data_IF_865680221283
#
_entry.id   IF_865680221283
#
_cell.length_a   1.000
_cell.length_b   1.000
_cell.length_c   1.000
_cell.angle_alpha   90.00
_cell.angle_beta   90.00
_cell.angle_gamma   90.00
#
_symmetry.space_group_name_H-M   'P 1'
#
loop_
_entity.id
_entity.type
_entity.pdbx_description
1 polymer ?
#
# COMPACT_ATOMS: atom_id res chain seq x y z
N UNK A 1 14.66 20.19 -11.54
CA UNK A 1 13.85 18.85 -11.21
C UNK A 1 13.23 18.85 -12.71
N UNK A 2 13.38 17.37 -13.28
CA UNK A 2 12.97 17.43 -14.81
C UNK A 2 11.52 16.57 -14.19
N UNK A 3 10.40 16.56 -15.39
CA UNK A 3 9.13 15.74 -14.84
C UNK A 3 9.54 14.66 -14.48
N UNK A 4 9.56 13.62 -15.07
CA UNK A 4 10.13 11.91 -14.30
C UNK A 4 11.06 12.27 -13.11
N UNK A 5 11.54 13.41 -13.00
CA UNK A 5 12.17 13.16 -11.62
C UNK A 5 10.84 13.18 -10.46
N UNK A 6 9.94 14.27 -10.82
CA UNK A 6 8.67 14.52 -10.22
C UNK A 6 7.95 13.62 -10.10
N UNK A 7 7.46 12.75 -11.13
CA UNK A 7 6.60 11.31 -11.34
C UNK A 7 7.37 10.52 -10.49
N UNK A 8 8.75 9.96 -10.58
CA UNK A 8 9.18 8.94 -9.52
C UNK A 8 9.01 9.60 -8.29
N UNK A 9 9.42 10.55 -7.85
CA UNK A 9 9.28 11.01 -6.41
C UNK A 9 7.59 10.53 -6.07
N UNK A 10 6.96 11.17 -6.67
CA UNK A 10 5.40 11.03 -6.37
C UNK A 10 4.86 9.27 -6.46
N UNK A 11 5.73 8.81 -7.04
CA UNK A 11 5.25 7.32 -7.04
C UNK A 11 5.81 6.42 -6.04
N UNK A 12 7.05 6.86 -5.87
CA UNK A 12 7.93 6.34 -4.40
C UNK A 12 7.11 6.47 -3.40
N UNK A 13 6.64 7.61 -3.02
CA UNK A 13 5.57 8.35 -1.82
C UNK A 13 4.52 7.53 -2.06
N UNK A 14 3.96 7.12 -2.97
CA UNK A 14 2.76 6.47 -2.97
C UNK A 14 2.94 4.86 -2.17
N UNK A 15 4.00 4.39 -3.13
CA UNK A 15 3.88 2.94 -2.49
C UNK A 15 4.37 3.05 -1.15
N UNK A 16 5.27 4.19 -0.36
CA UNK A 16 5.53 4.19 1.14
C UNK A 16 4.53 4.23 1.95
N UNK A 17 3.16 5.09 1.63
CA UNK A 17 2.23 5.03 2.43
C UNK A 17 1.30 4.29 2.17
N UNK A 18 1.09 3.23 0.72
CA UNK A 18 0.62 2.12 1.01
C UNK A 18 1.11 0.86 1.43
N UNK A 19 2.51 0.73 1.97
CA UNK A 19 3.10 -0.27 2.58
C UNK A 19 2.94 0.06 3.64
N UNK A 20 3.04 1.00 4.58
CA UNK A 20 2.65 1.61 6.00
C UNK A 20 1.27 1.06 6.13
N UNK A 21 0.76 1.43 5.49
CA UNK A 21 -1.31 1.09 5.15
C UNK A 21 -1.70 -0.41 5.33
N UNK A 22 -1.53 -0.97 4.78
CA UNK A 22 -0.68 -2.45 4.46
C UNK A 22 -0.65 -3.15 5.86
N UNK A 23 1.01 -2.85 6.04
CA UNK A 23 1.79 -3.54 7.54
C UNK A 23 0.77 -2.72 8.82
N UNK A 24 0.23 -1.36 8.79
CA UNK A 24 -0.42 -1.37 10.09
C UNK A 24 -1.58 -1.95 9.72
N UNK A 25 -2.65 -2.61 9.37
CA UNK A 25 -3.92 -3.14 8.86
C UNK A 25 -3.28 -4.58 9.15
N UNK A 26 -2.43 -5.26 8.66
CA UNK A 26 -2.07 -6.70 9.33
C UNK A 26 -1.33 -6.36 10.71
N UNK A 27 -0.80 -5.23 11.45
CA UNK A 27 -0.63 -6.12 13.13
C UNK A 27 -1.96 -5.64 13.12
N UNK A 28 -2.60 -4.76 12.99
CA UNK A 28 -3.70 -4.37 13.73
C UNK A 28 -4.69 -5.52 13.63
N UNK A 29 -4.67 -6.55 12.54
CA UNK A 29 -5.65 -7.91 12.62
C UNK A 29 -4.96 -9.11 13.57
N UNK A 30 -3.95 -8.48 13.92
CA UNK A 30 -3.16 -9.80 14.66
C UNK A 30 -2.89 -9.19 16.08
N UNK A 31 -4.02 -8.69 16.47
CA UNK A 31 -4.87 -8.01 18.11
C UNK A 31 -5.57 -9.12 18.44
N UNK A 32 -4.98 -10.06 20.18
CA UNK A 32 -6.00 -10.88 20.85
C UNK A 32 -6.97 -10.35 20.76
N UNK A 33 -7.65 -9.38 21.17
CA UNK A 33 -8.66 -8.95 21.78
C UNK A 33 -9.61 -8.74 20.42
N UNK A 34 -9.36 -8.54 18.76
CA UNK A 34 -10.10 -8.96 18.33
C UNK A 34 -10.61 -10.22 17.74
N UNK A 35 -12.09 -10.37 17.87
CA UNK A 35 -13.20 -11.21 16.66
C UNK A 35 -12.42 -11.76 15.25
N UNK A 36 -12.60 -13.23 15.21
CA UNK A 36 -12.32 -13.34 13.81
C UNK A 36 -13.14 -12.41 12.50
N UNK A 37 -14.36 -12.04 13.08
CA UNK A 37 -14.70 -11.09 11.90
C UNK A 37 -14.14 -9.83 11.90
N UNK A 38 -13.77 -8.97 13.00
CA UNK A 38 -13.16 -7.78 13.23
C UNK A 38 -11.75 -8.13 12.12
N UNK A 39 -10.77 -9.24 12.63
CA UNK A 39 -9.52 -9.45 11.84
C UNK A 39 -10.06 -9.34 10.51
N UNK A 40 -11.49 -10.36 9.71
CA UNK A 40 -11.19 -10.22 8.58
C UNK A 40 -11.55 -9.36 7.87
N UNK A 41 -12.61 -8.37 8.21
CA UNK A 41 -12.76 -6.99 8.03
C UNK A 41 -11.30 -6.40 7.48
N UNK A 42 -11.02 -6.24 9.04
CA UNK A 42 -9.38 -5.39 8.42
C UNK A 42 -8.31 -5.86 7.32
N UNK A 43 -8.44 -7.18 7.24
CA UNK A 43 -7.84 -7.68 6.27
C UNK A 43 -8.40 -7.96 4.49
N UNK A 44 -9.62 -7.47 4.56
CA UNK A 44 -10.60 -7.08 3.22
C UNK A 44 -10.25 -5.43 3.16
N UNK A 45 -10.71 -4.40 4.47
CA UNK A 45 -9.82 -3.42 3.99
C UNK A 45 -8.41 -2.83 3.80
N UNK A 46 -7.76 -3.68 4.11
CA UNK A 46 -6.08 -3.99 3.64
C UNK A 46 -5.83 -4.45 2.26
N UNK A 47 -6.77 -4.64 1.48
CA UNK A 47 -6.88 -5.04 -0.50
C UNK A 47 -6.88 -4.05 -1.20
N UNK A 48 -7.65 -3.24 -0.48
CA UNK A 48 -7.23 -1.44 -0.99
C UNK A 48 -5.77 -1.08 -1.35
N UNK A 49 -5.49 -0.92 0.10
CA UNK A 49 -4.21 -0.44 -0.42
C UNK A 49 -3.00 -1.58 -0.66
N UNK A 50 -2.96 -2.66 -0.99
CA UNK A 50 -2.51 -3.55 -1.74
C UNK A 50 -2.82 -3.19 -3.10
N UNK A 51 -3.47 -2.94 -3.85
CA UNK A 51 -4.53 -2.86 -4.98
C UNK A 51 -3.37 -1.52 -5.43
N UNK A 52 -3.33 -0.40 -4.84
CA UNK A 52 -2.91 0.81 -4.61
C UNK A 52 -1.25 0.51 -4.60
N UNK A 53 -0.73 -0.46 -3.67
CA UNK A 53 0.70 -0.90 -4.01
C UNK A 53 0.96 -1.42 -5.36
N UNK A 54 0.50 -2.23 -5.69
CA UNK A 54 0.64 -2.61 -7.02
C UNK A 54 0.43 -1.79 -8.06
N UNK A 55 -0.58 -0.73 -8.01
CA UNK A 55 -0.76 0.30 -9.68
C UNK A 55 0.42 0.95 -9.64
N UNK A 56 1.32 1.78 -8.42
CA UNK A 56 2.16 2.50 -8.22
C UNK A 56 3.41 1.52 -8.79
N UNK A 57 3.75 0.41 -7.96
CA UNK A 57 5.11 -0.81 -8.88
C UNK A 57 4.70 -0.62 -10.79
N UNK A 58 3.52 -0.90 -10.66
CA UNK A 58 3.95 -1.10 -11.99
C UNK A 58 3.73 0.20 -13.04
N UNK A 59 3.97 1.29 -12.37
CA UNK A 59 3.57 2.95 -12.58
C UNK A 59 5.27 2.90 -12.95
N UNK A 60 6.18 2.66 -11.37
CA UNK A 60 7.37 2.64 -11.84
C UNK A 60 7.83 1.93 -12.53
N UNK A 61 7.33 0.52 -12.85
CA UNK A 61 8.02 -0.39 -13.88
C UNK A 61 8.10 0.19 -15.28
N UNK A 62 7.21 0.82 -15.60
CA UNK A 62 7.16 1.66 -16.95
C UNK A 62 7.63 3.28 -17.04
N UNK A 63 8.29 3.61 -16.14
CA UNK A 63 8.93 4.66 -15.76
C UNK A 63 10.12 4.54 -16.42
N UNK A 64 10.86 2.99 -15.43
CA UNK A 64 11.93 2.41 -15.35
C UNK A 64 12.73 2.11 -16.56
N UNK A 65 11.64 1.93 -18.18
CA UNK A 65 12.04 1.32 -18.70
C UNK A 65 12.33 2.70 -20.10
#
# INVERSE_FOLDING_TARGET
MTETESTLRELLSDLEAALEDYSYSLHTARRAALSLQERLAIVRMSRASWERLEAAQRALERVAK
#
